data_IF_858234007563
#
_entry.id   IF_858234007563
#
_cell.length_a   1.000
_cell.length_b   1.000
_cell.length_c   1.000
_cell.angle_alpha   90.00
_cell.angle_beta   90.00
_cell.angle_gamma   90.00
#
_symmetry.space_group_name_H-M   'P 1'
#
loop_
_entity.id
_entity.type
_entity.pdbx_description
1 polymer ?
#
# COMPACT_ATOMS: atom_id res chain seq x y z
N UNK A 1 -21.87 1.37 -17.80
CA UNK A 1 -20.57 1.62 -18.51
C UNK A 1 -19.71 0.56 -17.91
N UNK A 2 -18.78 -0.33 -19.20
CA UNK A 2 -18.21 -1.03 -19.10
C UNK A 2 -17.10 -1.08 -18.27
N UNK A 3 -16.56 -1.73 -17.67
CA UNK A 3 -15.26 -1.08 -16.37
C UNK A 3 -13.98 -2.07 -17.98
N UNK A 4 -12.97 -0.60 -17.61
CA UNK A 4 -12.10 -0.56 -17.87
C UNK A 4 -10.85 -1.30 -17.13
N UNK A 5 -10.43 -2.52 -17.38
CA UNK A 5 -9.77 -3.73 -16.79
C UNK A 5 -8.14 -2.79 -16.92
N UNK A 6 -7.41 -2.29 -17.92
CA UNK A 6 -6.52 -2.01 -18.14
C UNK A 6 -6.57 -0.94 -17.51
N UNK A 7 -7.63 0.28 -17.91
CA UNK A 7 -7.19 1.27 -16.80
C UNK A 7 -6.91 1.17 -15.34
N UNK A 8 -8.21 0.33 -14.80
CA UNK A 8 -8.24 -0.12 -13.77
C UNK A 8 -6.41 -0.87 -12.99
N UNK A 9 -5.99 -1.46 -14.15
CA UNK A 9 -4.73 -2.12 -13.87
C UNK A 9 -3.58 -0.91 -13.43
N UNK A 10 -3.81 -0.61 -14.38
CA UNK A 10 -3.01 1.18 -14.50
C UNK A 10 -2.68 2.14 -13.26
N UNK A 11 -4.27 1.75 -12.59
CA UNK A 11 -4.32 2.90 -11.27
C UNK A 11 -3.85 2.15 -10.35
N UNK A 12 -4.02 0.58 -10.23
CA UNK A 12 -3.94 -0.21 -9.10
C UNK A 12 -1.87 -0.31 -8.96
N UNK A 13 -1.57 -0.21 -10.12
CA UNK A 13 0.26 -0.29 -10.20
C UNK A 13 0.40 0.98 -10.10
N UNK A 14 -0.14 2.10 -9.96
CA UNK A 14 0.28 3.60 -9.80
C UNK A 14 0.17 3.44 -7.86
N UNK A 15 -0.88 2.91 -7.46
CA UNK A 15 -0.91 3.17 -6.03
C UNK A 15 -0.07 2.31 -5.46
N UNK A 16 0.17 0.99 -5.83
CA UNK A 16 1.37 0.21 -5.35
C UNK A 16 2.58 0.62 -5.27
N UNK A 17 3.22 1.46 -6.46
CA UNK A 17 4.39 2.51 -6.51
C UNK A 17 4.56 3.25 -5.55
N UNK A 18 3.43 3.74 -5.34
CA UNK A 18 3.65 5.09 -3.77
C UNK A 18 3.62 4.31 -2.85
N UNK A 19 2.51 3.79 -2.69
CA UNK A 19 2.31 2.35 -1.23
C UNK A 19 3.93 2.45 -1.32
N UNK A 20 4.58 1.93 -2.13
CA UNK A 20 6.07 1.38 -1.89
C UNK A 20 7.23 2.34 -1.34
N UNK A 21 7.42 3.70 -1.91
CA UNK A 21 7.93 5.13 -2.24
C UNK A 21 7.39 5.37 -0.73
N UNK A 22 6.39 5.55 -0.20
CA UNK A 22 6.16 5.48 1.10
C UNK A 22 6.10 4.94 2.46
N UNK A 23 6.22 3.53 2.13
CA UNK A 23 6.95 2.55 3.08
C UNK A 23 8.24 2.66 3.06
N UNK A 24 9.12 2.81 2.20
CA UNK A 24 10.59 3.04 2.56
C UNK A 24 11.28 3.30 3.28
N UNK A 25 10.76 4.89 3.87
CA UNK A 25 11.21 5.60 4.83
C UNK A 25 11.57 5.22 6.25
N UNK A 26 10.44 4.83 6.33
CA UNK A 26 9.69 4.35 7.26
C UNK A 26 10.94 2.71 7.59
N UNK A 27 10.41 1.62 6.61
CA UNK A 27 11.92 0.41 6.64
C UNK A 27 13.18 0.70 6.86
N UNK A 28 13.45 1.81 5.88
CA UNK A 28 14.87 2.46 5.54
C UNK A 28 15.69 3.21 6.90
N UNK A 29 14.50 3.13 8.39
CA UNK A 29 14.90 4.01 9.55
C UNK A 29 15.18 5.79 9.81
N UNK A 30 14.89 6.20 8.26
CA UNK A 30 14.56 7.54 7.90
C UNK A 30 13.67 8.17 8.48
N UNK A 31 12.42 7.31 8.64
CA UNK A 31 11.40 8.43 8.94
C UNK A 31 10.71 7.19 10.31
N UNK A 32 10.15 8.05 11.29
CA UNK A 32 9.57 7.49 12.54
C UNK A 32 7.91 7.75 12.50
N UNK A 33 7.23 7.10 12.96
CA UNK A 33 5.98 7.26 13.48
C UNK A 33 5.93 7.28 14.78
N UNK A 34 4.77 8.52 15.07
CA UNK A 34 4.34 8.27 16.75
C UNK A 34 2.59 8.80 16.76
N UNK A 35 2.06 8.10 17.64
CA UNK A 35 0.89 8.29 17.48
C UNK A 35 0.54 8.70 19.52
N UNK A 36 -0.22 9.74 19.63
CA UNK A 36 -0.02 9.83 20.72
C UNK A 36 -2.06 9.88 21.33
N UNK A 37 -2.22 9.59 22.25
CA UNK A 37 -3.94 10.21 22.85
C UNK A 37 -4.05 11.36 23.96
N UNK A 38 -4.97 12.44 23.45
CA UNK A 38 -4.83 13.62 24.20
C UNK A 38 -2.97 13.98 24.72
N UNK A 39 -3.08 13.89 25.76
CA UNK A 39 -1.94 14.59 26.76
C UNK A 39 -0.70 13.32 26.59
N UNK A 40 -1.37 12.07 26.59
CA UNK A 40 -0.20 10.92 26.44
C UNK A 40 1.31 10.89 26.30
N UNK A 41 1.81 10.37 26.50
CA UNK A 41 3.44 10.01 25.77
C UNK A 41 3.35 9.69 24.15
N UNK A 42 4.08 9.82 23.19
CA UNK A 42 4.27 9.56 22.38
C UNK A 42 4.83 8.17 22.41
N UNK A 43 3.93 7.24 21.44
CA UNK A 43 4.06 5.57 20.76
C UNK A 43 4.86 5.82 20.25
N UNK A 44 5.86 4.77 19.85
CA UNK A 44 6.34 4.91 18.87
C UNK A 44 5.56 3.83 17.79
N UNK A 45 4.84 3.90 16.79
CA UNK A 45 4.19 3.10 15.88
C UNK A 45 4.52 2.75 14.74
N UNK A 46 5.60 2.76 14.50
CA UNK A 46 6.75 2.71 12.95
C UNK A 46 6.50 1.39 12.35
N UNK A 47 6.70 0.05 13.39
CA UNK A 47 6.79 -0.89 12.88
C UNK A 47 4.82 -1.19 12.37
N UNK A 48 3.83 -1.27 13.63
CA UNK A 48 2.55 -1.26 13.07
C UNK A 48 2.68 -0.66 12.02
N UNK A 49 2.86 0.44 11.63
CA UNK A 49 2.41 0.98 10.10
C UNK A 49 3.10 0.33 9.17
N UNK A 50 4.19 -0.28 9.29
CA UNK A 50 5.15 -0.49 8.31
C UNK A 50 4.50 -2.09 8.05
N UNK A 51 3.69 -2.98 9.17
CA UNK A 51 3.45 -3.95 9.04
C UNK A 51 2.21 -3.88 8.29
N UNK A 52 1.22 -3.19 8.54
CA UNK A 52 0.05 -2.69 7.94
C UNK A 52 0.26 -2.42 6.61
N UNK A 53 1.12 -1.99 6.25
CA UNK A 53 1.20 -1.00 4.87
C UNK A 53 1.84 -2.26 3.76
N UNK A 54 2.90 -3.24 4.48
CA UNK A 54 2.83 -4.35 4.03
C UNK A 54 1.98 -5.26 2.90
N UNK A 55 0.98 -5.31 4.45
CA UNK A 55 -0.45 -6.41 4.46
C UNK A 55 -1.41 -5.82 3.06
N UNK A 56 -1.33 -4.61 2.63
CA UNK A 56 -2.17 -3.46 1.77
C UNK A 56 -1.31 -3.84 0.54
N UNK A 57 -0.17 -3.96 0.62
CA UNK A 57 0.78 -4.26 -0.70
C UNK A 57 0.39 -5.60 -1.43
N UNK A 58 0.34 -6.65 -0.35
CA UNK A 58 0.15 -7.75 -0.77
C UNK A 58 -0.88 -7.94 -1.19
N UNK A 59 -2.05 -7.52 -0.40
CA UNK A 59 -3.23 -7.40 -1.03
C UNK A 59 -3.47 -6.94 -2.91
N UNK A 60 -3.02 -5.60 -2.59
CA UNK A 60 -3.15 -5.09 -4.30
C UNK A 60 -2.81 -5.64 -5.33
N UNK A 61 -1.19 -6.47 -4.85
CA UNK A 61 -0.74 -7.21 -6.12
C UNK A 61 -1.08 -8.26 -6.17
N UNK A 62 -2.11 -9.20 -5.33
CA UNK A 62 -2.71 -10.04 -5.33
C UNK A 62 -4.16 -9.27 -6.57
N UNK A 63 -4.82 -8.49 -5.80
CA UNK A 63 -6.22 -8.16 -6.93
C UNK A 63 -4.98 -7.85 -8.58
N UNK A 64 -4.35 -7.08 -8.69
CA UNK A 64 -3.73 -7.02 -9.83
C UNK A 64 -3.39 -8.30 -10.32
N UNK A 65 -2.60 -8.95 -9.69
CA UNK A 65 -2.36 -10.38 -10.39
C UNK A 65 -3.73 -11.26 -10.84
N UNK A 66 -4.79 -11.06 -10.17
CA UNK A 66 -6.30 -11.72 -11.04
C UNK A 66 -6.65 -10.91 -12.36
N UNK A 67 -6.59 -9.47 -11.74
CA UNK A 67 -7.06 -8.47 -13.02
C UNK A 67 -6.31 -8.84 -14.38
N UNK A 68 -4.91 -8.90 -14.14
CA UNK A 68 -4.06 -9.78 -15.44
C UNK A 68 -4.34 -10.66 -16.00
N UNK A 69 -4.72 -11.51 -15.13
CA UNK A 69 -4.63 -13.24 -15.57
C UNK A 69 -6.20 -13.56 -15.93
N UNK A 70 -7.26 -13.26 -15.35
CA UNK A 70 -8.75 -13.41 -15.59
C UNK A 70 -9.38 -12.41 -15.96
N UNK A 71 -9.28 -10.91 -15.74
CA UNK A 71 -10.48 -10.16 -16.72
C UNK A 71 -9.37 -8.99 -17.74
N UNK A 72 -8.45 -9.04 -17.81
CA UNK A 72 -7.70 -8.58 -19.20
C UNK A 72 -7.67 -9.94 -20.01
N UNK A 73 -8.60 -10.05 -20.93
CA UNK A 73 -8.39 -11.21 -22.15
C UNK A 73 -8.41 -10.39 -23.10
N UNK A 74 -7.31 -11.03 -24.12
CA UNK A 74 -7.35 -10.98 -25.55
C UNK A 74 -8.52 -10.93 -26.20
#
# INVERSE_FOLDING_TARGET
MAVDWREYAEGVEKQLEQLRRDLEPLESGRMKLGEREGSNAWRDVTQEAIDRNRQVIATYEAILKDVRENRIKD
#
